data_IF_060986004587
#
_entry.id   IF_060986004587
#
_cell.length_a   1.000
_cell.length_b   1.000
_cell.length_c   1.000
_cell.angle_alpha   90.00
_cell.angle_beta   90.00
_cell.angle_gamma   90.00
#
_symmetry.space_group_name_H-M   'P 1'
#
loop_
_entity.id
_entity.type
_entity.pdbx_description
1 polymer ?
#
# COMPACT_ATOMS: atom_id res chain seq x y z
N UNK A 1 -5.45 -14.26 2.09
CA UNK A 1 -3.93 -14.57 2.06
C UNK A 1 -2.94 -13.29 2.91
N UNK A 2 -3.34 -12.03 2.48
CA UNK A 2 -2.25 -11.06 3.15
C UNK A 2 -2.45 -10.75 4.92
N UNK A 3 -3.25 -11.42 5.86
CA UNK A 3 -3.17 -11.24 7.17
C UNK A 3 -1.72 -11.95 7.35
N UNK A 4 -1.55 -13.21 7.09
CA UNK A 4 0.11 -13.33 7.89
C UNK A 4 1.28 -12.56 7.24
N UNK A 5 1.30 -12.05 6.27
CA UNK A 5 2.36 -11.29 5.54
C UNK A 5 2.02 -10.25 6.22
N UNK A 6 0.88 -9.72 6.86
CA UNK A 6 0.93 -8.17 7.70
C UNK A 6 1.41 -9.10 9.17
N UNK A 7 1.34 -9.87 9.40
CA UNK A 7 1.86 -10.43 10.60
C UNK A 7 3.49 -11.22 11.07
N UNK A 8 4.09 -11.21 9.41
CA UNK A 8 5.44 -11.57 9.43
C UNK A 8 6.27 -10.62 8.99
N UNK A 9 5.80 -9.35 8.70
CA UNK A 9 6.25 -8.23 8.26
C UNK A 9 7.20 -8.31 6.80
N UNK A 10 6.35 -9.32 6.04
CA UNK A 10 7.07 -9.12 4.59
C UNK A 10 6.80 -8.00 4.25
N UNK A 11 7.89 -7.71 2.97
CA UNK A 11 7.31 -6.45 2.02
C UNK A 11 6.25 -6.57 1.37
N UNK A 12 5.16 -6.51 1.51
CA UNK A 12 4.00 -6.88 0.50
C UNK A 12 3.55 -5.15 0.02
N UNK A 13 3.09 -5.24 -1.31
CA UNK A 13 2.10 -4.30 -2.19
C UNK A 13 0.46 -4.75 -2.47
N UNK A 14 -0.31 -4.13 -1.80
CA UNK A 14 -1.71 -4.17 -2.14
C UNK A 14 -1.77 -3.35 -3.90
N UNK A 15 -2.22 -4.23 -5.05
CA UNK A 15 -2.33 -3.56 -6.36
C UNK A 15 -3.78 -4.40 -6.87
N UNK A 16 -4.20 -3.36 -7.39
CA UNK A 16 -5.68 -3.71 -8.45
C UNK A 16 -5.42 -5.14 -9.39
N UNK A 17 -4.50 -5.70 -9.41
CA UNK A 17 -4.65 -6.61 -10.68
C UNK A 17 -4.84 -6.50 -11.71
N UNK A 18 -6.23 -6.06 -11.76
CA UNK A 18 -6.64 -5.93 -13.41
C UNK A 18 -8.33 -5.05 -12.82
N UNK A 19 -8.18 -3.69 -13.52
CA UNK A 19 -8.65 -2.44 -13.23
C UNK A 19 -10.61 -2.87 -14.23
N UNK A 20 -9.95 -3.65 -15.27
CA UNK A 20 -11.41 -3.18 -16.61
C UNK A 20 -12.42 -5.01 -15.84
N UNK A 21 -12.27 -5.17 -15.31
CA UNK A 21 -13.10 -7.07 -14.93
C UNK A 21 -13.56 -6.24 -13.54
N UNK A 22 -13.09 -5.42 -12.67
CA UNK A 22 -13.66 -5.18 -11.35
C UNK A 22 -13.80 -3.69 -11.06
N UNK A 23 -14.78 -3.08 -11.24
CA UNK A 23 -15.61 -1.58 -11.50
C UNK A 23 -14.90 -1.38 -10.25
N UNK A 24 -13.64 -1.28 -9.48
CA UNK A 24 -13.40 -1.36 -8.14
C UNK A 24 -12.36 0.32 -8.72
N UNK A 25 -11.38 0.84 -6.94
CA UNK A 25 -10.57 2.02 -6.74
C UNK A 25 -9.62 1.57 -6.33
N UNK A 26 -8.42 1.87 -6.33
CA UNK A 26 -7.49 1.97 -5.32
C UNK A 26 -8.38 2.09 -3.89
N UNK A 27 -8.79 2.85 -3.75
CA UNK A 27 -9.68 3.44 -2.29
C UNK A 27 -10.62 2.09 -1.74
N UNK A 28 -11.17 1.82 -2.71
CA UNK A 28 -12.59 0.46 -2.60
C UNK A 28 -11.18 -0.66 -1.85
N UNK A 29 -10.22 -0.98 -2.54
CA UNK A 29 -8.95 -2.03 -2.63
C UNK A 29 -8.64 -1.86 -1.22
N UNK A 30 -8.16 -0.71 -0.65
CA UNK A 30 -7.69 -0.30 0.69
C UNK A 30 -8.72 -0.50 1.86
N UNK A 31 -10.10 0.11 1.74
CA UNK A 31 -11.01 -0.27 2.21
C UNK A 31 -11.41 -1.61 2.71
N UNK A 32 -11.37 -2.69 1.69
CA UNK A 32 -11.52 -3.87 1.69
C UNK A 32 -10.41 -4.35 2.52
N UNK A 33 -9.47 -3.88 2.68
CA UNK A 33 -7.74 -4.49 3.34
C UNK A 33 -8.39 -4.15 4.63
N UNK A 34 -8.97 -2.76 4.94
CA UNK A 34 -9.06 -2.87 6.21
C UNK A 34 -10.13 -3.47 7.07
N UNK A 35 -11.49 -3.19 6.31
CA UNK A 35 -12.75 -3.76 6.89
C UNK A 35 -12.73 -5.61 7.04
N UNK A 36 -12.07 -6.18 5.85
CA UNK A 36 -12.12 -7.45 5.91
C UNK A 36 -11.28 -8.22 6.28
N UNK A 37 -9.78 -7.60 5.85
CA UNK A 37 -8.75 -7.94 6.23
C UNK A 37 -8.06 -8.11 7.74
N UNK A 38 -8.79 -6.37 8.33
CA UNK A 38 -8.38 -6.02 9.76
C UNK A 38 -6.81 -5.10 10.06
N UNK A 39 -6.38 -5.08 8.49
CA UNK A 39 -5.21 -3.99 9.00
C UNK A 39 -5.32 -2.63 8.99
N UNK A 40 -4.36 -2.23 9.78
CA UNK A 40 -4.72 -0.92 10.61
C UNK A 40 -4.56 0.54 9.76
N UNK A 41 -4.74 1.83 9.68
CA UNK A 41 -4.26 2.53 8.87
C UNK A 41 -2.67 2.54 8.78
N UNK A 42 -1.72 2.40 10.20
CA UNK A 42 -0.32 2.13 10.03
C UNK A 42 0.12 1.19 8.51
N UNK A 43 -0.25 -0.13 8.57
CA UNK A 43 -0.29 -0.99 7.86
C UNK A 43 -0.01 -0.47 6.39
N UNK A 44 -1.80 -0.04 5.94
CA UNK A 44 -1.67 0.49 5.04
C UNK A 44 -0.55 1.51 4.44
N UNK A 45 -0.66 2.42 5.59
CA UNK A 45 0.42 3.34 4.99
C UNK A 45 2.10 3.02 4.08
N UNK A 46 2.56 1.97 5.35
CA UNK A 46 3.51 0.90 5.15
C UNK A 46 3.19 0.04 4.24
N UNK A 47 2.54 -0.29 3.89
CA UNK A 47 2.48 -1.15 2.16
C UNK A 47 2.01 -0.38 1.04
N UNK A 48 2.01 0.90 1.03
CA UNK A 48 2.30 2.34 0.08
C UNK A 48 3.21 2.62 0.12
N UNK A 49 4.62 2.74 1.15
CA UNK A 49 5.75 3.44 1.27
C UNK A 49 6.53 2.40 0.47
N UNK A 50 6.21 0.89 0.83
CA UNK A 50 6.65 -0.17 0.21
C UNK A 50 6.68 -0.82 -1.07
N UNK A 51 5.42 -0.28 -1.43
CA UNK A 51 5.09 -0.31 -3.44
C UNK A 51 6.29 1.43 -3.97
N UNK A 52 6.11 2.05 -3.18
CA UNK A 52 6.76 3.39 -3.81
C UNK A 52 8.50 2.69 -3.75
N UNK A 53 8.91 2.39 -2.96
CA UNK A 53 10.70 1.75 -2.76
C UNK A 53 11.12 0.60 -3.57
N UNK A 54 9.73 -0.27 -4.22
CA UNK A 54 9.41 -1.01 -5.28
C UNK A 54 9.23 -1.05 -6.59
N UNK A 55 9.07 0.23 -6.95
CA UNK A 55 8.52 1.12 -8.60
C UNK A 55 9.80 0.73 -9.22
N UNK A 56 10.02 0.56 -10.41
CA UNK A 56 10.79 0.43 -11.75
C UNK A 56 11.33 2.20 -11.68
N UNK A 57 10.83 3.32 -11.04
CA UNK A 57 11.15 4.48 -11.53
C UNK A 57 12.76 4.66 -10.95
N UNK A 58 13.83 5.54 -11.96
CA UNK A 58 14.50 6.27 -11.21
C UNK A 58 14.58 6.64 -9.84
N UNK A 59 15.91 6.47 -9.01
CA UNK A 59 15.65 7.30 -7.57
C UNK A 59 15.35 8.74 -7.97
N UNK A 60 15.43 9.52 -9.10
CA UNK A 60 15.49 10.82 -9.11
C UNK A 60 14.08 11.53 -9.02
N UNK A 61 13.16 10.49 -9.39
CA UNK A 61 11.74 10.42 -9.74
C UNK A 61 11.43 9.80 -8.47
N UNK A 62 11.86 8.73 -7.51
CA UNK A 62 11.31 7.99 -6.82
C UNK A 62 11.73 8.70 -5.46
N UNK A 63 12.32 9.56 -5.38
CA UNK A 63 12.23 10.54 -4.03
C UNK A 63 11.33 11.48 -3.73
N UNK A 64 10.84 12.34 -4.45
CA UNK A 64 9.52 12.80 -4.26
C UNK A 64 8.42 12.02 -4.03
N UNK A 65 8.28 11.34 -4.45
CA UNK A 65 7.37 10.07 -4.42
C UNK A 65 7.43 9.94 -2.92
N UNK A 66 8.14 8.90 -2.41
CA UNK A 66 8.58 8.35 -1.36
C UNK A 66 8.49 9.53 0.17
N UNK A 67 8.92 10.73 -0.41
CA UNK A 67 8.82 12.24 0.53
C UNK A 67 7.62 12.37 1.02
N UNK A 68 6.64 12.05 0.18
CA UNK A 68 5.29 12.62 0.02
C UNK A 68 4.49 11.69 0.70
N UNK A 69 4.73 9.93 0.80
CA UNK A 69 4.43 9.38 1.30
C UNK A 69 4.93 9.11 3.00
N UNK A 70 6.05 9.78 3.68
CA UNK A 70 6.43 9.60 4.63
C UNK A 70 6.04 11.30 5.33
N UNK A 71 5.91 12.00 4.49
CA UNK A 71 4.94 13.20 5.37
C UNK A 71 3.24 12.94 5.67
N UNK A 72 2.63 12.09 5.30
CA UNK A 72 1.68 11.68 5.09
C UNK A 72 1.61 10.31 6.36
N UNK A 73 2.51 10.05 7.28
CA UNK A 73 2.85 9.06 7.98
C UNK A 73 1.14 9.12 9.02
N UNK A 74 0.26 8.21 9.24
CA UNK A 74 -0.56 8.71 10.49
C UNK A 74 -0.07 8.46 11.57
N UNK A 75 -0.81 9.59 12.58
CA UNK A 75 -0.14 9.64 13.67
C UNK A 75 -0.84 8.65 14.61
N UNK A 76 -0.77 7.85 15.39
CA UNK A 76 -1.70 6.69 16.25
C UNK A 76 -2.23 7.71 17.19
#
# INVERSE_FOLDING_TARGET
MCFSWAKDKVNYSISRDDPTCFDNTMYSELQLARDEIGLTEHELWQCQLNAARSCFLPEVEKGPIVAKILSAEPKS
#
